data_IF_335723041778
#
_entry.id   IF_335723041778
#
_cell.length_a   1.000
_cell.length_b   1.000
_cell.length_c   1.000
_cell.angle_alpha   90.00
_cell.angle_beta   90.00
_cell.angle_gamma   90.00
#
_symmetry.space_group_name_H-M   'P 1'
#
loop_
_entity.id
_entity.type
_entity.pdbx_description
1 polymer ?
#
# COMPACT_ATOMS: atom_id res chain seq x y z
N UNK A 1 -4.13 -15.79 -17.78
CA UNK A 1 -4.01 -14.85 -16.85
C UNK A 1 -4.76 -13.18 -16.71
N UNK A 2 -4.82 -13.09 -16.11
CA UNK A 2 -5.50 -11.46 -16.63
C UNK A 2 -4.51 -10.88 -15.89
N UNK A 3 -4.12 -9.39 -16.82
CA UNK A 3 -3.49 -8.54 -17.19
C UNK A 3 -3.97 -6.88 -16.85
N UNK A 4 -3.22 -6.27 -15.50
CA UNK A 4 -4.15 -5.28 -15.17
C UNK A 4 -2.76 -4.48 -15.58
N UNK A 5 -3.38 -2.95 -15.47
CA UNK A 5 -2.57 -1.74 -15.84
C UNK A 5 -2.90 -0.70 -14.87
N UNK A 6 -1.98 0.26 -14.63
CA UNK A 6 -1.87 1.38 -13.51
C UNK A 6 -3.19 2.08 -13.91
N UNK A 7 -3.92 2.05 -14.65
CA UNK A 7 -5.39 2.61 -14.14
C UNK A 7 -6.29 1.49 -13.74
N UNK A 8 -6.00 0.69 -13.60
CA UNK A 8 -6.64 -0.44 -12.83
C UNK A 8 -6.97 0.08 -11.51
N UNK A 9 -5.87 0.54 -10.69
CA UNK A 9 -5.29 0.80 -9.49
C UNK A 9 -5.95 1.88 -9.28
N UNK A 10 -6.57 2.59 -8.48
CA UNK A 10 -7.58 3.91 -7.66
C UNK A 10 -7.26 3.72 -6.23
N UNK A 11 -7.39 4.64 -5.95
CA UNK A 11 -7.59 5.48 -4.72
C UNK A 11 -9.11 5.00 -3.89
N UNK A 12 -9.24 4.30 -2.78
CA UNK A 12 -10.63 4.09 -2.14
C UNK A 12 -10.54 5.04 -0.87
N UNK A 13 -11.65 5.58 -0.68
CA UNK A 13 -12.33 6.41 0.15
C UNK A 13 -12.69 5.08 1.19
N UNK A 14 -12.14 5.40 2.54
CA UNK A 14 -12.32 4.37 3.48
C UNK A 14 -13.16 5.55 4.91
N UNK A 15 -14.13 4.48 5.22
CA UNK A 15 -14.85 4.78 6.44
C UNK A 15 -14.04 5.77 7.66
N UNK A 16 -14.41 7.02 7.66
CA UNK A 16 -14.37 7.57 8.19
C UNK A 16 -15.08 7.92 9.77
N UNK A 17 -15.33 7.82 10.80
CA UNK A 17 -16.13 8.35 11.81
C UNK A 17 -14.91 9.00 12.98
N UNK A 18 -15.62 10.09 12.58
CA UNK A 18 -15.09 11.54 13.63
C UNK A 18 -16.02 11.69 14.67
N UNK A 19 -15.33 11.75 15.70
CA UNK A 19 -15.10 12.70 17.12
C UNK A 19 -14.62 13.70 17.20
N UNK A 20 -15.48 14.95 18.00
CA UNK A 20 -14.69 15.91 18.40
C UNK A 20 -13.55 15.70 19.26
N UNK A 21 -14.19 15.15 20.54
CA UNK A 21 -12.98 14.68 21.52
C UNK A 21 -12.64 13.26 21.65
N UNK A 22 -12.92 12.71 20.67
CA UNK A 22 -11.99 11.10 20.48
C UNK A 22 -11.06 11.44 18.80
N UNK A 23 -11.10 12.13 18.52
CA UNK A 23 -10.90 11.65 17.11
C UNK A 23 -11.47 11.04 16.08
N UNK A 24 -10.69 10.47 15.62
CA UNK A 24 -11.21 9.63 14.24
C UNK A 24 -10.59 7.92 14.54
N UNK A 25 -11.70 7.56 14.01
CA UNK A 25 -12.19 5.81 13.40
C UNK A 25 -12.07 5.75 12.28
N UNK A 26 -11.25 4.63 11.89
CA UNK A 26 -11.52 4.29 10.47
C UNK A 26 -10.98 2.51 10.58
N UNK A 27 -12.31 1.74 9.61
CA UNK A 27 -12.33 0.66 9.83
C UNK A 27 -12.29 -0.24 8.54
N UNK A 28 -11.06 -1.26 8.71
CA UNK A 28 -11.26 -1.70 7.23
C UNK A 28 -10.90 -3.60 7.64
N UNK A 29 -12.42 -4.09 7.00
CA UNK A 29 -13.25 -4.69 6.86
C UNK A 29 -13.09 -6.00 5.61
N UNK A 30 -13.15 -6.93 5.80
CA UNK A 30 -12.83 -8.06 4.73
C UNK A 30 -13.90 -8.04 4.18
N UNK A 31 -14.86 -8.78 3.18
CA UNK A 31 -15.96 -8.43 2.48
C UNK A 31 -16.51 -7.40 2.22
N UNK A 32 -16.38 -6.64 2.95
CA UNK A 32 -17.63 -4.71 3.48
C UNK A 32 -16.65 -3.84 2.65
N UNK A 33 -15.38 -3.21 2.99
CA UNK A 33 -14.55 -2.73 2.97
C UNK A 33 -13.21 -2.75 1.56
N UNK A 34 -12.81 -4.37 1.37
CA UNK A 34 -12.46 -4.72 0.64
C UNK A 34 -12.82 -5.38 -0.15
N UNK A 35 -11.74 -5.06 -2.03
CA UNK A 35 -12.51 -6.28 -2.70
C UNK A 35 -11.70 -7.70 -2.61
N UNK A 36 -10.84 -7.96 -1.60
CA UNK A 36 -10.37 -9.19 -1.75
C UNK A 36 -9.93 -9.46 0.12
N UNK A 37 -9.37 -10.65 0.48
CA UNK A 37 -9.52 -10.87 1.35
C UNK A 37 -8.15 -10.68 2.39
N UNK A 38 -7.52 -10.07 3.09
CA UNK A 38 -6.40 -9.58 4.38
C UNK A 38 -6.07 -10.77 4.76
N UNK A 39 -4.55 -10.84 4.21
CA UNK A 39 -4.02 -12.79 4.60
C UNK A 39 -2.71 -11.96 5.25
N UNK A 40 -2.44 -10.97 4.91
CA UNK A 40 -0.74 -10.17 5.84
C UNK A 40 -0.91 -8.53 5.91
N UNK A 41 -0.77 -8.09 7.21
CA UNK A 41 -0.60 -6.90 7.34
C UNK A 41 0.61 -6.34 7.50
N UNK A 42 1.40 -5.42 7.35
CA UNK A 42 2.73 -5.15 7.51
C UNK A 42 3.33 -3.56 7.14
N UNK A 43 3.74 -2.85 7.93
CA UNK A 43 4.08 -1.34 7.87
C UNK A 43 5.22 -0.94 8.01
N UNK A 44 5.62 -0.20 6.91
CA UNK A 44 6.96 0.70 7.13
C UNK A 44 7.05 2.33 7.94
N UNK A 45 8.09 2.02 8.32
CA UNK A 45 8.31 3.21 9.85
C UNK A 45 9.41 3.65 9.35
N UNK A 46 10.02 4.94 10.32
CA UNK A 46 11.39 5.09 10.02
C UNK A 46 12.11 5.61 8.82
N UNK A 47 11.11 5.56 7.87
CA UNK A 47 12.26 5.55 6.49
C UNK A 47 12.90 6.86 6.63
N UNK A 48 14.39 7.05 6.44
CA UNK A 48 14.53 7.86 6.21
C UNK A 48 14.23 9.09 4.98
N UNK A 49 14.50 10.28 5.14
CA UNK A 49 14.29 11.15 4.04
C UNK A 49 15.47 10.88 2.93
N UNK A 50 14.49 11.27 1.54
CA UNK A 50 15.27 10.68 0.80
C UNK A 50 15.45 9.75 0.07
N UNK A 51 15.02 8.46 1.53
CA UNK A 51 15.06 7.18 0.86
C UNK A 51 14.06 6.42 -0.14
N UNK A 52 13.90 5.43 -0.66
CA UNK A 52 12.94 4.93 -0.96
C UNK A 52 12.87 3.37 -0.81
N UNK A 53 11.58 2.62 -1.08
CA UNK A 53 11.21 1.24 -0.57
C UNK A 53 10.49 0.29 -1.68
N UNK A 54 10.75 -0.46 -1.77
CA UNK A 54 9.68 -1.23 -2.52
C UNK A 54 9.34 -1.77 -3.66
N UNK A 55 11.09 -1.16 -4.35
CA UNK A 55 10.88 -1.24 -5.69
C UNK A 55 10.99 -2.89 -6.34
N UNK A 56 9.69 -3.17 -6.26
CA UNK A 56 9.88 -4.79 -6.82
C UNK A 56 8.19 -5.00 -7.21
N UNK A 57 8.16 -6.14 -7.75
CA UNK A 57 6.54 -6.36 -8.09
C UNK A 57 5.65 -8.06 -7.81
N UNK A 58 4.63 -7.74 -7.41
CA UNK A 58 3.71 -8.75 -6.82
C UNK A 58 2.73 -9.37 -8.10
N UNK A 59 3.18 -10.13 -8.45
CA UNK A 59 2.37 -11.32 -9.70
C UNK A 59 0.74 -11.50 -8.94
N UNK A 60 1.20 -12.01 -8.12
CA UNK A 60 -0.28 -12.64 -8.02
C UNK A 60 -1.25 -11.87 -6.39
N UNK A 61 -1.00 -10.96 -6.22
CA UNK A 61 -1.02 -10.09 -5.05
C UNK A 61 -1.85 -8.89 -5.30
N UNK A 62 -2.76 -8.66 -4.66
CA UNK A 62 -3.62 -7.59 -4.01
C UNK A 62 -3.59 -6.85 -3.11
N UNK A 63 -2.93 -5.42 -3.09
CA UNK A 63 -2.86 -4.80 -1.57
C UNK A 63 -3.62 -3.51 -1.72
N UNK A 64 -3.45 -3.32 -0.38
CA UNK A 64 -4.08 -1.57 -0.42
C UNK A 64 -2.92 -0.82 0.49
N UNK A 65 -2.80 -0.10 0.18
CA UNK A 65 -1.89 0.71 0.81
C UNK A 65 -2.17 1.89 1.39
N UNK A 66 -2.01 2.64 2.46
CA UNK A 66 -2.49 3.43 3.58
C UNK A 66 -1.44 4.48 4.29
N UNK A 67 -1.64 5.61 4.38
CA UNK A 67 -0.43 6.41 5.48
C UNK A 67 -1.62 7.12 6.16
N UNK A 68 -0.74 5.96 7.11
CA UNK A 68 -1.94 5.69 8.70
C UNK A 68 -1.19 7.03 9.21
N UNK A 69 0.16 7.48 8.91
CA UNK A 69 0.29 8.56 9.78
C UNK A 69 1.63 9.43 8.85
N UNK A 70 1.37 10.90 8.34
CA UNK A 70 2.02 11.54 7.35
C UNK A 70 1.87 11.57 5.94
N UNK A 71 2.72 11.05 5.25
CA UNK A 71 2.90 11.47 3.89
C UNK A 71 3.90 10.72 3.14
N UNK A 72 3.22 10.12 2.04
CA UNK A 72 4.34 9.75 0.98
C UNK A 72 4.16 9.34 -0.43
N UNK A 73 4.58 8.79 -1.18
CA UNK A 73 4.62 9.44 -2.96
C UNK A 73 4.39 7.10 -3.29
N UNK A 74 3.45 7.15 -3.80
CA UNK A 74 3.50 5.62 -4.43
C UNK A 74 3.52 5.76 -6.24
N UNK A 75 4.37 5.44 -7.01
CA UNK A 75 4.62 5.41 -8.15
C UNK A 75 4.54 3.89 -8.66
N UNK A 76 3.39 3.70 -9.46
CA UNK A 76 3.39 2.16 -9.85
C UNK A 76 3.38 2.45 -11.25
N UNK A 77 4.32 1.12 -12.18
CA UNK A 77 4.75 0.85 -13.10
C UNK A 77 3.82 -0.76 -13.64
N UNK A 78 3.07 -0.84 -15.05
CA UNK A 78 2.66 -1.52 -15.31
C UNK A 78 3.68 -2.45 -16.52
N UNK A 79 4.76 -1.49 -16.57
CA UNK A 79 5.56 -2.11 -17.86
C UNK A 79 5.67 -1.23 -19.16
N UNK A 80 4.53 -0.65 -19.04
CA UNK A 80 3.98 0.71 -20.32
C UNK A 80 3.78 1.77 -19.50
N UNK A 81 2.93 1.89 -19.07
CA UNK A 81 2.78 3.26 -18.02
C UNK A 81 3.08 3.34 -16.69
N UNK A 82 3.26 4.38 -16.38
CA UNK A 82 3.38 4.95 -14.75
C UNK A 82 2.71 5.68 -14.23
N UNK A 83 2.34 5.68 -13.08
CA UNK A 83 1.25 6.38 -11.87
C UNK A 83 1.56 6.90 -11.04
N UNK A 84 1.85 8.05 -10.21
CA UNK A 84 2.09 8.16 -9.23
C UNK A 84 0.78 8.64 -8.40
N UNK A 85 1.06 8.44 -6.93
CA UNK A 85 -0.09 8.65 -6.11
C UNK A 85 0.47 9.29 -4.78
N UNK A 86 0.03 10.02 -4.62
CA UNK A 86 0.49 10.82 -3.31
C UNK A 86 -0.43 10.55 -1.88
N UNK A 87 -0.03 9.72 -0.95
CA UNK A 87 -0.68 9.46 0.08
C UNK A 87 -0.96 10.53 1.38
N UNK A 88 -1.49 10.96 1.94
CA UNK A 88 -1.63 11.64 2.33
C UNK A 88 -2.42 11.67 3.83
N UNK A 89 -3.64 10.72 3.86
CA UNK A 89 -4.48 10.58 4.88
C UNK A 89 -5.13 9.47 5.05
N UNK A 90 -5.55 9.00 6.65
CA UNK A 90 -5.54 8.06 6.94
C UNK A 90 -6.90 6.87 6.28
N UNK A 91 -7.22 7.73 6.45
CA UNK A 91 -8.95 7.17 4.98
C UNK A 91 -8.81 6.86 4.00
N UNK A 92 -7.73 7.09 3.25
CA UNK A 92 -8.10 6.89 2.08
C UNK A 92 -6.71 5.59 1.28
N UNK A 93 -7.36 4.48 0.93
CA UNK A 93 -5.78 3.78 0.81
C UNK A 93 -5.98 3.67 -1.08
N UNK A 94 -5.12 3.32 -1.35
CA UNK A 94 -4.54 3.00 -2.84
C UNK A 94 -4.46 1.34 -3.32
N UNK A 95 -5.57 0.78 -3.82
CA UNK A 95 -5.90 -0.30 -4.03
C UNK A 95 -4.88 -0.91 -5.46
N UNK A 96 -4.04 -1.57 -4.97
CA UNK A 96 -2.70 -1.85 -6.10
C UNK A 96 -3.23 -3.25 -6.48
N UNK A 97 -3.79 -3.11 -7.99
CA UNK A 97 -3.91 -4.91 -8.97
C UNK A 97 -2.36 -5.61 -8.65
N UNK A 98 -2.77 -7.32 -9.21
CA UNK A 98 -1.08 -7.75 -8.92
C UNK A 98 -0.35 -7.42 -10.25
N UNK A 99 0.44 -6.95 -9.96
CA UNK A 99 1.31 -7.50 -11.72
C UNK A 99 1.97 -5.89 -11.21
N UNK A 100 2.14 -5.05 -10.64
CA UNK A 100 2.46 -3.76 -10.23
C UNK A 100 3.71 -3.80 -9.82
N UNK A 101 5.10 -3.07 -10.79
CA UNK A 101 6.52 -2.61 -9.74
C UNK A 101 5.69 -1.07 -9.44
N UNK A 102 6.27 -1.60 -7.87
CA UNK A 102 5.91 -0.32 -7.22
C UNK A 102 6.86 0.36 -6.77
N UNK A 103 7.24 1.66 -6.64
CA UNK A 103 8.34 2.36 -5.63
C UNK A 103 7.34 3.43 -4.71
N UNK A 104 8.70 3.32 -3.33
CA UNK A 104 7.49 3.96 -2.50
C UNK A 104 8.57 5.27 -2.03
N UNK A 105 8.35 6.43 -1.89
CA UNK A 105 9.38 7.30 -1.47
C UNK A 105 8.55 8.59 -1.28
N UNK A 106 9.66 10.29 -1.13
CA UNK A 106 9.09 11.38 -0.71
C UNK A 106 8.45 11.01 1.11
N UNK A 107 8.69 10.39 1.74
CA UNK A 107 8.74 9.80 2.89
C UNK A 107 8.80 11.42 3.70
N UNK A 108 7.86 11.56 4.63
CA UNK A 108 7.54 13.06 5.60
C UNK A 108 8.19 12.23 6.62
N UNK A 109 8.40 13.36 7.67
CA UNK A 109 9.03 12.74 8.94
C UNK A 109 7.98 12.06 9.79
N UNK A 110 7.99 10.94 10.41
CA UNK A 110 6.88 10.27 11.06
C UNK A 110 5.62 9.36 10.23
N UNK A 111 6.18 9.23 9.35
CA UNK A 111 5.59 8.60 8.15
C UNK A 111 4.85 7.31 8.24
N UNK A 112 3.98 6.44 8.41
CA UNK A 112 4.18 4.95 8.41
C UNK A 112 2.88 4.79 7.10
N UNK A 113 3.68 3.57 6.56
CA UNK A 113 2.90 3.00 5.35
C UNK A 113 2.61 1.99 6.16
N UNK A 114 1.24 1.76 5.90
CA UNK A 114 0.52 0.56 6.25
C UNK A 114 -0.01 0.01 4.70
N UNK A 115 0.09 -1.71 4.39
CA UNK A 115 -0.17 -2.47 3.70
C UNK A 115 -0.65 -3.53 3.82
N UNK A 116 -2.04 -3.67 3.56
CA UNK A 116 -2.82 -5.22 3.81
C UNK A 116 -2.53 -5.88 2.43
N UNK A 117 -2.31 -7.22 2.18
CA UNK A 117 -1.78 -7.77 1.05
C UNK A 117 -3.00 -8.97 1.40
N UNK A 118 -2.84 -9.42 0.37
CA UNK A 118 -4.06 -10.56 -0.61
C UNK A 118 -3.84 -12.16 0.12
N UNK A 119 -2.19 -11.86 0.15
CA UNK A 119 -1.08 -13.67 0.38
C UNK A 119 -0.35 -13.29 1.77
N UNK A 120 -0.45 -14.66 2.44
CA UNK A 120 0.44 -15.08 3.47
C UNK A 120 2.00 -14.58 2.90
N UNK A 121 2.84 -13.75 3.68
CA UNK A 121 4.50 -13.69 3.51
C UNK A 121 5.23 -14.94 3.88
N UNK A 122 5.59 -15.25 2.68
CA UNK A 122 6.39 -16.70 2.34
C UNK A 122 7.65 -16.39 1.81
N UNK A 123 8.43 -16.37 2.77
CA UNK A 123 10.00 -16.01 2.61
C UNK A 123 10.50 -17.09 1.08
N UNK A 124 10.10 -18.19 1.00
CA UNK A 124 10.85 -18.85 -0.04
C UNK A 124 10.24 -18.51 -1.43
N UNK A 125 9.07 -17.83 -1.66
CA UNK A 125 8.62 -17.77 -2.82
C UNK A 125 8.89 -15.96 -3.44
N UNK A 126 9.13 -15.41 -1.96
CA UNK A 126 9.23 -13.69 -2.40
C UNK A 126 10.80 -13.17 -2.25
N UNK A 127 11.48 -13.98 -2.33
CA UNK A 127 12.60 -13.67 -2.12
C UNK A 127 13.27 -12.35 -2.31
N UNK A 128 13.56 -11.61 -3.30
CA UNK A 128 13.40 -10.42 -3.24
C UNK A 128 12.47 -9.30 -2.72
N UNK A 129 11.38 -9.82 -2.50
CA UNK A 129 10.37 -9.06 -1.84
C UNK A 129 10.77 -9.09 -0.40
N UNK A 130 11.12 -10.46 0.33
CA UNK A 130 11.49 -10.67 1.54
C UNK A 130 12.29 -9.59 2.16
N UNK A 131 13.51 -9.59 1.33
CA UNK A 131 14.23 -8.78 1.28
C UNK A 131 14.49 -7.38 1.56
N UNK A 132 13.13 -7.22 0.70
CA UNK A 132 13.14 -5.28 0.74
C UNK A 132 12.33 -5.45 2.05
N UNK A 133 11.28 -5.91 2.40
CA UNK A 133 10.52 -5.60 3.61
C UNK A 133 11.11 -5.52 4.49
N UNK A 134 12.60 -6.68 5.01
CA UNK A 134 13.10 -6.78 6.16
C UNK A 134 14.26 -5.11 6.31
N UNK A 135 14.14 -4.64 5.07
CA UNK A 135 14.49 -3.29 5.29
C UNK A 135 14.54 -2.45 6.15
#
# INVERSE_FOLDING_TARGET
>A
MEKFNVFDCTMIELDKHHSDRKGNLTVIQNSETLPFDVKRVYYLYDVPGGEERGSHAHRDLSQLIIAASGSFTVTLDDGKCKRSFFLNRPYQGLYVKPGMWRDLGDFSSGAVCMVMASDVYICLLYTSDAADEAR
#
